data_IF_272797067954
#
_entry.id   IF_272797067954
#
_cell.length_a   1.000
_cell.length_b   1.000
_cell.length_c   1.000
_cell.angle_alpha   90.00
_cell.angle_beta   90.00
_cell.angle_gamma   90.00
#
_symmetry.space_group_name_H-M   'P 1'
#
loop_
_entity.id
_entity.type
_entity.pdbx_description
1 polymer ?
#
# COMPACT_ATOMS: atom_id res chain seq x y z
N UNK A 1 -33.34 -2.01 -0.55
CA UNK A 1 -32.07 -2.17 -1.38
C UNK A 1 -31.19 -2.15 -0.36
N UNK A 2 -31.20 -3.96 -0.70
CA UNK A 2 -30.14 -4.76 0.44
C UNK A 2 -29.17 -4.70 -0.29
N UNK A 3 -27.56 -4.04 0.46
CA UNK A 3 -26.33 -3.97 0.22
C UNK A 3 -26.04 -6.17 1.32
N UNK A 4 -25.24 -6.33 0.15
CA UNK A 4 -24.86 -7.99 0.47
C UNK A 4 -23.17 -8.04 0.60
N UNK A 5 -22.24 -7.00 0.44
CA UNK A 5 -21.15 -7.13 0.30
C UNK A 5 -20.58 -5.65 1.04
N UNK A 6 -19.91 -6.40 2.28
CA UNK A 6 -19.30 -5.32 2.98
C UNK A 6 -18.21 -5.70 2.85
N UNK A 7 -16.89 -5.24 2.33
CA UNK A 7 -15.39 -5.25 1.57
C UNK A 7 -14.49 -4.59 3.29
N UNK A 8 -14.14 -5.55 4.17
CA UNK A 8 -13.13 -4.47 5.08
C UNK A 8 -12.04 -5.07 4.33
N UNK A 9 -10.41 -3.53 4.77
CA UNK A 9 -9.34 -4.35 4.57
C UNK A 9 -8.74 -4.19 5.94
N UNK A 10 -8.12 -5.40 5.66
CA UNK A 10 -7.32 -5.52 7.27
C UNK A 10 -5.77 -5.98 6.80
N UNK A 11 -4.38 -5.64 7.63
CA UNK A 11 -3.34 -5.55 6.93
C UNK A 11 -2.43 -5.98 8.17
N UNK A 12 -1.52 -7.16 7.50
CA UNK A 12 -0.24 -7.79 8.94
C UNK A 12 1.21 -7.12 8.05
N UNK A 13 1.81 -7.16 9.09
CA UNK A 13 3.15 -7.57 7.83
C UNK A 13 4.13 -7.53 9.51
N UNK A 14 5.53 -8.45 9.02
CA UNK A 14 6.27 -9.13 9.85
C UNK A 14 7.46 -8.20 9.42
N UNK A 15 8.50 -7.80 10.15
CA UNK A 15 10.20 -7.54 9.58
C UNK A 15 10.55 -8.72 9.84
N UNK A 16 10.45 -10.04 10.51
CA UNK A 16 11.83 -10.86 10.87
C UNK A 16 12.49 -10.95 11.35
N UNK A 17 13.79 -11.17 10.30
CA UNK A 17 15.10 -10.88 11.00
C UNK A 17 15.63 -9.54 10.58
N UNK A 18 15.16 -9.02 9.55
CA UNK A 18 15.77 -7.31 8.80
C UNK A 18 16.20 -6.27 9.83
N UNK A 19 17.16 -5.85 9.30
CA UNK A 19 17.88 -4.83 10.31
C UNK A 19 16.36 -3.51 9.85
N UNK A 20 15.47 -3.43 8.36
CA UNK A 20 15.08 -2.64 8.45
C UNK A 20 13.54 -2.99 7.49
N UNK A 21 12.16 -2.75 7.87
CA UNK A 21 11.04 -3.07 7.30
C UNK A 21 11.03 -2.08 5.94
N UNK A 22 11.07 -2.63 4.70
CA UNK A 22 11.14 -2.07 3.87
C UNK A 22 9.80 -2.51 2.33
N UNK A 23 8.83 -3.50 3.75
CA UNK A 23 7.58 -3.64 2.83
C UNK A 23 6.73 -2.65 3.68
N UNK A 24 5.68 -1.89 2.23
CA UNK A 24 4.79 -0.83 2.91
C UNK A 24 3.74 -1.37 2.11
N UNK A 25 2.05 -0.95 2.57
CA UNK A 25 1.28 -1.27 2.05
C UNK A 25 0.15 -0.44 2.23
N UNK A 26 -0.52 -0.17 1.48
CA UNK A 26 -1.98 0.74 1.75
C UNK A 26 -2.77 0.41 0.98
N UNK A 27 -4.29 0.85 1.63
CA UNK A 27 -5.79 1.17 1.05
C UNK A 27 -6.11 2.44 0.68
N UNK A 28 -6.99 2.16 0.05
CA UNK A 28 -7.85 3.68 -0.81
C UNK A 28 -9.57 3.15 -1.31
N UNK A 29 -10.37 3.80 -0.93
CA UNK A 29 -11.64 3.16 -0.85
C UNK A 29 -12.46 4.45 -2.06
N UNK A 30 -11.39 5.93 -1.95
CA UNK A 30 -11.88 7.03 -2.65
C UNK A 30 -12.09 7.12 -3.84
N UNK A 31 -11.90 5.79 -4.72
CA UNK A 31 -11.59 5.95 -6.25
C UNK A 31 -12.84 4.84 -7.00
N UNK A 32 -12.47 4.48 -8.11
CA UNK A 32 -14.03 4.02 -8.60
C UNK A 32 -14.64 2.97 -7.72
N UNK A 33 -13.57 2.28 -6.64
CA UNK A 33 -13.40 0.92 -6.18
C UNK A 33 -12.75 1.10 -5.04
N UNK A 34 -12.09 -0.73 -4.23
CA UNK A 34 -11.32 -0.43 -3.27
C UNK A 34 -10.02 -0.62 -4.22
N UNK A 35 -9.06 0.10 -3.41
CA UNK A 35 -7.70 0.02 -4.13
C UNK A 35 -6.81 -1.09 -2.85
N UNK A 36 -6.18 -1.70 -2.63
CA UNK A 36 -5.46 -2.62 -2.02
C UNK A 36 -3.99 -2.65 -2.54
N UNK A 37 -2.78 -2.54 -1.94
CA UNK A 37 -1.41 -2.19 -2.23
C UNK A 37 -0.68 -3.23 -1.56
N UNK A 38 0.15 -3.72 -1.70
CA UNK A 38 1.49 -4.07 -1.08
C UNK A 38 2.87 -4.05 -2.09
N UNK A 39 4.01 -3.51 -1.30
CA UNK A 39 5.19 -3.22 -2.13
C UNK A 39 6.06 -3.64 -1.29
N UNK A 40 7.25 -4.49 -1.60
CA UNK A 40 8.60 -4.83 -1.43
C UNK A 40 9.34 -4.21 -1.67
N UNK A 41 10.65 -3.94 -0.50
CA UNK A 41 11.23 -2.94 -1.39
C UNK A 41 12.76 -3.81 -1.65
N UNK A 42 14.04 -3.17 -2.11
CA UNK A 42 14.96 -3.75 -2.67
C UNK A 42 15.53 -4.90 -1.75
N UNK A 43 15.22 -4.79 -0.84
CA UNK A 43 15.79 -6.25 0.38
C UNK A 43 17.40 -5.53 0.52
N UNK A 44 17.53 -4.68 0.99
CA UNK A 44 18.44 -4.16 1.70
C UNK A 44 19.31 -3.35 1.18
N UNK A 45 19.05 -3.08 -0.42
CA UNK A 45 19.67 -1.97 -1.06
C UNK A 45 19.30 -0.32 -0.34
N UNK A 46 20.35 0.47 -0.53
CA UNK A 46 19.74 2.09 0.10
C UNK A 46 18.63 2.40 -0.34
N UNK A 47 17.62 3.36 0.44
CA UNK A 47 16.55 3.79 0.04
C UNK A 47 15.46 2.62 -0.03
N UNK A 48 15.45 1.45 0.06
CA UNK A 48 14.61 0.63 0.40
C UNK A 48 13.12 0.69 0.82
N UNK A 49 12.85 1.06 2.26
CA UNK A 49 11.83 1.35 2.47
C UNK A 49 11.22 2.81 1.81
N UNK A 50 11.84 4.12 1.44
CA UNK A 50 11.52 4.81 0.76
C UNK A 50 10.77 5.01 -0.42
N UNK A 51 11.82 4.18 -1.22
CA UNK A 51 11.25 3.52 -2.56
C UNK A 51 9.44 2.48 -2.10
N UNK A 52 9.59 1.64 -1.40
CA UNK A 52 8.16 1.36 -0.95
C UNK A 52 6.87 2.04 -0.96
N UNK A 53 7.49 2.89 0.05
CA UNK A 53 6.45 3.88 0.69
C UNK A 53 6.15 4.80 -0.29
N UNK A 54 6.77 5.47 -0.97
CA UNK A 54 7.04 5.77 -2.18
C UNK A 54 5.61 5.78 -3.53
N UNK A 55 5.93 4.17 -3.65
CA UNK A 55 5.56 3.61 -4.10
C UNK A 55 3.76 3.65 -3.78
N UNK A 56 3.73 3.30 -2.84
CA UNK A 56 2.21 3.01 -2.02
C UNK A 56 1.49 4.78 -2.41
N UNK A 57 2.44 5.62 -2.12
CA UNK A 57 1.77 6.93 -1.98
C UNK A 57 1.23 7.18 -3.78
N UNK A 58 2.04 6.83 -4.67
CA UNK A 58 1.76 7.39 -6.03
C UNK A 58 1.05 6.42 -6.31
N UNK A 59 0.50 5.34 -6.05
CA UNK A 59 -0.72 4.17 -6.31
C UNK A 59 -1.94 4.89 -5.74
N UNK A 60 -1.48 5.25 -4.89
CA UNK A 60 -3.13 6.17 -3.98
C UNK A 60 -3.28 7.52 -4.49
N UNK A 61 -2.22 7.94 -4.74
CA UNK A 61 -2.27 9.61 -5.75
C UNK A 61 -3.29 9.12 -7.02
N UNK A 62 -2.57 8.59 -7.65
CA UNK A 62 -3.06 8.30 -9.26
C UNK A 62 -4.83 7.38 -9.21
N UNK A 63 -4.93 6.99 -7.93
CA UNK A 63 -6.04 6.22 -7.90
C UNK A 63 -7.26 6.93 -7.46
N UNK A 64 -6.49 7.95 -7.00
CA UNK A 64 -7.74 9.07 -5.81
C UNK A 64 -7.70 9.96 -7.05
N UNK A 65 -7.10 10.33 -8.49
CA UNK A 65 -7.10 11.11 -9.40
C UNK A 65 -6.73 12.34 -9.20
N UNK A 66 -5.88 12.15 -8.24
CA UNK A 66 -4.93 13.68 -7.29
C UNK A 66 -3.44 13.32 -8.35
N UNK A 67 -3.19 14.78 -9.33
CA UNK A 67 -2.30 14.90 -9.94
C UNK A 67 -0.91 14.74 -8.96
N UNK A 68 0.15 14.66 -9.05
CA UNK A 68 0.85 14.16 -8.80
C UNK A 68 2.21 15.42 -8.34
#
# INVERSE_FOLDING_TARGET
MIIILSVSCESFQDIGKRHEQQDAFGFSDKGPGILTIVCDGMGGMPLGRESSVLAVRSFIEAWEGRAP
#
